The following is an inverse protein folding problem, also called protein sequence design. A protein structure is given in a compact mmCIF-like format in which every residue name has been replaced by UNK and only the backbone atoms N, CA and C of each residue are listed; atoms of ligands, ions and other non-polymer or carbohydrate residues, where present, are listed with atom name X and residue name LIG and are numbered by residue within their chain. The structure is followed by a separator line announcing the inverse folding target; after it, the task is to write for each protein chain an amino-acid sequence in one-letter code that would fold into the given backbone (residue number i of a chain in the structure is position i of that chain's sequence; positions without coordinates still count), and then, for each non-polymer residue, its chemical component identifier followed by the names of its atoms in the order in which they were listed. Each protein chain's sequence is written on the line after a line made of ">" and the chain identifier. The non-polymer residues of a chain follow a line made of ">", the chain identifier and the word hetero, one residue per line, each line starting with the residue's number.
data_IF_500795506023
#
_entry.id   IF_500795506023
#
_cell.length_a   1.000
_cell.length_b   1.000
_cell.length_c   1.000
_cell.angle_alpha   90.00
_cell.angle_beta   90.00
_cell.angle_gamma   90.00
#
_symmetry.space_group_name_H-M   'P 1'
#
loop_
_entity.id
_entity.type
_entity.pdbx_description
1 polymer ?
#
# COMPACT_ATOMS: atom_id res chain seq x y z
N UNK A 1 10.98 4.85 12.26
CA UNK A 1 10.24 4.04 11.79
C UNK A 1 9.95 4.06 10.18
N UNK A 2 10.57 3.18 9.38
CA UNK A 2 11.12 2.81 8.02
C UNK A 2 9.72 1.77 7.38
N UNK A 3 9.22 2.41 6.17
CA UNK A 3 8.22 1.41 5.22
C UNK A 3 9.05 0.56 4.24
N UNK A 4 8.74 -0.51 3.84
CA UNK A 4 9.08 -1.33 3.32
C UNK A 4 8.97 -0.86 1.49
N UNK A 5 8.47 0.20 1.18
CA UNK A 5 7.91 0.87 0.44
C UNK A 5 7.24 -0.77 -0.82
N UNK A 6 7.39 -0.60 -2.12
CA UNK A 6 6.37 -1.11 -3.33
C UNK A 6 7.60 -2.55 -3.54
N UNK A 7 9.10 -2.84 -3.56
CA UNK A 7 10.04 -3.07 -3.45
C UNK A 7 10.16 -5.07 -3.32
N UNK A 8 9.04 -5.27 -2.15
CA UNK A 8 8.87 -6.01 -1.32
C UNK A 8 10.22 -6.43 -0.42
N UNK A 9 9.72 -6.87 0.85
CA UNK A 9 10.98 -7.55 1.23
C UNK A 9 12.34 -8.51 1.17
N UNK A 10 12.98 -8.88 1.43
CA UNK A 10 13.73 -10.03 1.45
C UNK A 10 13.67 -10.88 2.89
N UNK A 11 13.05 -12.12 2.73
CA UNK A 11 12.92 -12.76 3.91
C UNK A 11 13.41 -12.61 5.04
N UNK A 12 15.08 -12.92 4.94
CA UNK A 12 15.98 -12.68 5.72
C UNK A 12 15.00 -11.40 7.10
N UNK A 13 14.93 -10.32 6.64
CA UNK A 13 14.02 -8.95 7.05
C UNK A 13 13.06 -9.61 7.60
N UNK A 14 11.83 -9.99 7.13
CA UNK A 14 10.64 -11.09 7.75
C UNK A 14 10.76 -12.07 8.96
N UNK A 15 11.99 -12.41 8.89
CA UNK A 15 12.23 -13.60 10.23
C UNK A 15 13.69 -12.67 10.47
N UNK A 16 13.56 -11.26 11.14
CA UNK A 16 14.53 -10.44 11.47
C UNK A 16 13.77 -9.85 12.36
N UNK A 17 14.66 -9.75 13.90
CA UNK A 17 13.94 -8.43 15.11
C UNK A 17 14.03 -7.18 14.92
N UNK A 18 14.22 -6.93 13.28
CA UNK A 18 14.06 -5.47 13.10
C UNK A 18 12.61 -5.22 12.46
N UNK A 19 12.10 -6.32 12.20
CA UNK A 19 10.62 -6.58 11.41
C UNK A 19 9.94 -5.17 12.46
N UNK A 20 10.07 -5.23 13.72
CA UNK A 20 9.04 -4.36 14.85
C UNK A 20 9.27 -2.98 14.53
N UNK A 21 10.17 -2.58 13.95
CA UNK A 21 10.66 -1.17 13.25
C UNK A 21 10.37 -0.62 12.22
N UNK A 22 9.68 -1.95 11.39
CA UNK A 22 9.11 -1.52 9.78
C UNK A 22 7.63 -1.85 9.48
N UNK A 23 7.21 -0.77 9.04
CA UNK A 23 6.09 -0.47 8.36
C UNK A 23 5.97 -1.79 6.52
N UNK A 24 5.33 -2.78 6.70
CA UNK A 24 4.54 -3.60 5.54
C UNK A 24 3.93 -2.74 4.42
N UNK A 25 4.61 -2.82 3.39
CA UNK A 25 3.52 -1.70 2.60
C UNK A 25 3.09 -3.08 1.26
N UNK A 26 2.17 -3.25 1.34
CA UNK A 26 1.02 -4.17 0.42
C UNK A 26 0.73 -3.50 -0.80
N UNK A 27 1.22 -3.87 -2.26
CA UNK A 27 0.82 -2.94 -2.80
C UNK A 27 0.20 -4.52 -3.98
N UNK A 28 -0.70 -3.68 -5.09
CA UNK A 28 -1.34 -4.30 -6.36
C UNK A 28 -0.44 -5.66 -7.11
N UNK A 29 1.24 -5.48 -7.17
CA UNK A 29 2.19 -6.44 -7.78
C UNK A 29 2.38 -7.24 -7.28
N UNK A 30 3.30 -8.19 -7.63
CA UNK A 30 3.28 -9.76 -7.11
C UNK A 30 3.47 -9.63 -5.78
N UNK A 31 3.63 -8.87 -4.96
CA UNK A 31 3.94 -9.25 -3.07
C UNK A 31 2.49 -8.56 -2.70
N UNK A 32 1.29 -9.39 -2.93
CA UNK A 32 0.16 -9.23 -2.37
C UNK A 32 0.11 -9.51 -0.77
N UNK A 33 -0.66 -9.29 -0.78
CA UNK A 33 -1.08 -10.08 1.28
C UNK A 33 -0.70 -11.18 1.19
N UNK A 34 -1.37 -12.19 0.11
CA UNK A 34 -0.97 -13.88 0.32
C UNK A 34 0.56 -14.33 0.71
N UNK A 35 1.74 -12.95 0.14
CA UNK A 35 3.19 -13.24 0.48
C UNK A 35 3.26 -12.92 1.38
N UNK A 36 2.74 -11.97 2.66
CA UNK A 36 3.01 -11.89 3.98
C UNK A 36 2.20 -13.12 4.95
N UNK A 37 1.09 -13.47 3.99
CA UNK A 37 0.70 -13.92 5.05
C UNK A 37 1.16 -15.56 5.32
N UNK A 38 1.70 -16.02 4.07
CA UNK A 38 2.88 -17.47 3.80
C UNK A 38 4.10 -16.74 4.93
N UNK A 39 4.66 -15.66 4.94
CA UNK A 39 5.58 -15.48 6.02
C UNK A 39 5.54 -15.34 7.10
N UNK A 40 4.61 -15.20 7.65
CA UNK A 40 3.40 -15.04 9.05
C UNK A 40 4.47 -16.14 9.76
N UNK A 41 4.49 -17.14 9.58
CA UNK A 41 4.92 -18.17 10.39
C UNK A 41 6.26 -18.49 10.51
N UNK A 42 6.96 -17.85 9.64
CA UNK A 42 8.44 -17.47 10.49
C UNK A 42 8.98 -16.26 10.52
N UNK A 43 7.93 -14.87 10.94
CA UNK A 43 8.46 -14.09 11.95
C UNK A 43 8.26 -13.85 13.24
N UNK A 44 9.92 -13.55 13.50
CA UNK A 44 10.09 -13.87 15.02
C UNK A 44 9.31 -12.21 15.59
N UNK A 45 8.91 -11.18 14.93
CA UNK A 45 8.49 -10.29 15.85
C UNK A 45 7.14 -9.65 15.02
N UNK A 46 6.20 -9.17 15.20
CA UNK A 46 5.15 -8.44 14.38
C UNK A 46 5.94 -7.33 13.84
N UNK A 47 6.01 -7.16 12.62
CA UNK A 47 5.60 -5.64 12.13
C UNK A 47 4.97 -3.99 12.74
N UNK A 48 6.18 -3.16 12.78
CA UNK A 48 5.06 -2.26 13.48
C UNK A 48 3.87 -2.47 12.88
N UNK A 49 3.52 -1.76 11.87
CA UNK A 49 2.12 -2.07 11.05
C UNK A 49 2.30 -2.57 9.24
N UNK A 50 1.12 -2.62 8.75
CA UNK A 50 0.84 -2.59 7.50
C UNK A 50 -0.29 -1.93 6.79
N UNK A 51 0.84 -1.74 5.75
CA UNK A 51 0.06 -0.26 4.94
C UNK A 51 -0.47 -0.60 3.88
N UNK A 52 -1.86 -0.76 3.50
CA UNK A 52 -2.56 -1.48 2.19
C UNK A 52 -1.95 -0.18 1.05
N UNK A 53 -1.63 -0.26 0.21
CA UNK A 53 -1.58 0.79 -0.75
C UNK A 53 -2.06 0.44 -2.01
N UNK A 54 -3.52 1.68 -1.85
CA UNK A 54 -4.63 1.41 -3.19
C UNK A 54 -4.10 2.34 -4.08
N UNK A 55 -3.08 3.08 -4.05
CA UNK A 55 -2.97 4.61 -4.85
C UNK A 55 -1.86 5.02 -4.70
N UNK A 56 -1.16 5.59 -5.39
CA UNK A 56 -0.18 6.77 -5.24
C UNK A 56 -0.64 8.22 -5.73
N UNK A 57 -0.08 9.44 -5.01
CA UNK A 57 -0.22 10.73 -5.16
C UNK A 57 -0.17 11.38 -6.53
N UNK A 58 1.01 11.08 -7.30
CA UNK A 58 1.73 11.30 -7.71
C UNK A 58 0.90 10.69 -9.65
N UNK A 59 0.23 9.09 -9.68
CA UNK A 59 -0.54 9.31 -10.54
C UNK A 59 -1.77 8.25 -9.58
N UNK A 60 -2.76 8.70 -9.42
CA UNK A 60 -3.85 8.04 -8.84
C UNK A 60 -4.57 6.92 -10.03
N UNK A 61 -4.38 6.09 -9.69
CA UNK A 61 -5.51 5.11 -10.97
C UNK A 61 -4.38 4.27 -11.39
N UNK A 62 -3.14 4.78 -11.04
CA UNK A 62 -1.69 3.66 -12.08
C UNK A 62 -1.62 2.57 -11.33
N UNK A 63 -0.87 1.72 -11.51
CA UNK A 63 -0.08 0.73 -11.11
C UNK A 63 1.38 0.87 -10.83
N UNK A 64 1.68 0.23 -10.16
CA UNK A 64 3.43 0.10 -9.84
C UNK A 64 3.88 -0.10 -11.61
N UNK A 65 5.28 1.12 -12.19
CA UNK A 65 6.44 0.43 -12.71
C UNK A 65 7.63 0.51 -12.32
N UNK A 66 8.09 -0.62 -12.42
CA UNK A 66 9.67 -0.81 -12.58
C UNK A 66 10.37 -1.00 -13.50
N UNK A 67 11.44 -0.05 -14.17
CA UNK A 67 11.95 -0.22 -15.32
C UNK A 67 12.97 -1.54 -15.11
N UNK A 68 13.14 -2.08 -16.45
CA UNK A 68 14.25 -3.42 -16.55
C UNK A 68 15.41 -2.88 -15.66
N UNK A 69 16.06 -1.78 -16.23
CA UNK A 69 17.52 -1.29 -15.45
C UNK A 69 17.39 -1.10 -14.05
N UNK A 70 16.32 -1.35 -13.16
CA UNK A 70 16.11 -1.47 -11.84
C UNK A 70 15.99 -2.55 -11.47
N UNK A 71 15.62 -3.76 -12.16
CA UNK A 71 15.94 -4.91 -11.77
C UNK A 71 16.83 -5.94 -11.57
N UNK A 72 17.46 -5.55 -10.47
CA UNK A 72 18.79 -6.54 -10.09
C UNK A 72 18.32 -7.82 -10.09
N UNK A 73 19.56 -8.10 -9.81
CA UNK A 73 19.24 -10.11 -9.03
C UNK A 73 18.67 -10.11 -7.65
N UNK A 74 18.90 -9.40 -7.15
CA UNK A 74 18.18 -8.81 -5.76
C UNK A 74 16.80 -8.56 -5.56
N UNK A 75 16.17 -7.95 -6.41
CA UNK A 75 14.91 -7.70 -6.63
C UNK A 75 14.68 -8.77 -7.57
N UNK A 76 14.71 -9.11 -8.20
CA UNK A 76 14.61 -10.95 -9.36
C UNK A 76 14.59 -11.60 -8.35
N UNK A 77 15.03 -11.89 -7.59
CA UNK A 77 15.27 -13.53 -6.35
C UNK A 77 13.87 -12.61 -5.40
N UNK A 78 13.53 -11.70 -4.85
CA UNK A 78 12.78 -11.14 -4.00
C UNK A 78 11.65 -11.42 -4.89
N UNK A 79 10.96 -11.02 -6.08
CA UNK A 79 9.93 -11.06 -6.86
C UNK A 79 9.84 -12.31 -7.61
N UNK A 80 10.95 -13.23 -7.86
CA UNK A 80 10.36 -14.11 -8.46
C UNK A 80 10.23 -14.09 -9.90
N UNK A 81 10.61 -12.74 -10.12
CA UNK A 81 10.79 -12.77 -11.86
C UNK A 81 12.14 -12.49 -12.56
N UNK A 82 11.70 -12.63 -13.91
CA UNK A 82 12.99 -12.30 -14.55
C UNK A 82 13.51 -10.42 -14.51
N UNK A 83 14.56 -10.61 -15.23
CA UNK A 83 15.09 -8.95 -15.02
C UNK A 83 14.41 -8.44 -16.62
N UNK A 84 13.18 -7.92 -15.89
CA UNK A 84 11.96 -7.29 -17.23
C UNK A 84 11.70 -5.90 -17.04
N UNK A 85 11.06 -4.89 -17.26
CA UNK A 85 9.91 -3.90 -17.06
C UNK A 85 8.88 -4.54 -16.25
N UNK A 86 8.85 -4.05 -15.03
CA UNK A 86 6.82 -4.56 -14.07
C UNK A 86 6.24 -3.68 -14.19
N UNK A 87 5.31 -4.62 -14.23
CA UNK A 87 3.91 -3.45 -14.47
C UNK A 87 3.01 -3.98 -13.17
N UNK A 88 2.60 -3.57 -12.42
CA UNK A 88 1.89 -3.85 -11.13
C UNK A 88 0.29 -3.40 -11.68
N UNK A 89 -0.75 -4.25 -11.66
CA UNK A 89 -2.25 -3.52 -11.80
C UNK A 89 -2.17 -2.21 -10.74
N UNK A 90 -3.48 -1.77 -11.59
CA UNK A 90 -4.22 -0.58 -10.92
C UNK A 90 -4.13 -1.42 -9.65
N UNK A 91 -5.22 -2.38 -9.74
CA UNK A 91 -6.48 -2.99 -8.43
C UNK A 91 -5.42 -4.09 -7.61
N UNK A 92 -5.56 -4.40 -6.52
CA UNK A 92 -5.55 -5.88 -5.87
C UNK A 92 -6.09 -6.61 -6.75
N UNK A 93 -4.75 -7.79 -6.83
CA UNK A 93 -5.43 -8.97 -7.71
C UNK A 93 -6.91 -9.87 -6.98
N UNK A 94 -8.25 -9.94 -7.54
CA UNK A 94 -9.11 -10.99 -7.64
C UNK A 94 -9.92 -9.24 -6.50
N UNK A 95 -9.39 -8.51 -6.44
CA UNK A 95 -10.32 -6.85 -5.74
C UNK A 95 -10.78 -6.31 -6.72
N UNK A 96 -11.85 -5.62 -7.33
CA UNK A 96 -12.08 -4.72 -8.01
C UNK A 96 -12.96 -3.21 -8.09
N UNK A 97 -13.07 -3.27 -6.27
CA UNK A 97 -13.19 -1.69 -6.00
C UNK A 97 -12.40 -1.43 -5.12
N UNK A 98 -12.34 0.00 -4.71
CA UNK A 98 -11.31 0.15 -3.92
C UNK A 98 -12.29 -0.25 -2.04
N UNK A 99 -13.67 -0.22 -2.18
CA UNK A 99 -14.20 -0.58 -1.16
C UNK A 99 -14.47 -1.75 -1.02
N UNK A 100 -14.11 -2.73 -1.60
CA UNK A 100 -13.62 -3.92 -1.48
C UNK A 100 -12.02 -4.37 -1.52
N UNK A 101 -11.40 -3.68 -1.63
CA UNK A 101 -9.78 -4.11 -1.21
C UNK A 101 -9.72 -3.22 -0.07
N UNK A 102 -10.36 -2.46 0.66
CA UNK A 102 -10.30 -2.09 2.12
C UNK A 102 -11.24 -3.02 2.98
N UNK A 103 -12.27 -3.45 2.73
CA UNK A 103 -12.85 -4.49 3.12
C UNK A 103 -12.56 -5.76 3.62
N UNK A 104 -12.23 -6.35 2.44
CA UNK A 104 -11.49 -7.87 2.53
C UNK A 104 -9.87 -8.11 3.11
N UNK A 105 -9.12 -6.92 2.35
CA UNK A 105 -7.96 -7.21 2.46
C UNK A 105 -7.85 -6.72 4.03
N UNK A 106 -8.26 -5.60 4.86
CA UNK A 106 -7.59 -5.04 5.76
C UNK A 106 -8.57 -5.55 7.03
N UNK A 107 -9.45 -6.22 6.85
CA UNK A 107 -9.99 -7.38 7.40
C UNK A 107 -9.45 -9.02 7.81
N UNK A 108 -9.21 -9.28 6.77
CA UNK A 108 -8.14 -10.70 6.45
C UNK A 108 -6.90 -10.11 6.94
N UNK A 109 -5.98 -9.17 6.92
CA UNK A 109 -4.37 -8.79 7.54
C UNK A 109 -4.98 -8.65 9.14
N UNK A 110 -6.48 -8.24 9.46
CA UNK A 110 -6.60 -7.96 10.98
C UNK A 110 -6.55 -9.32 11.34
N UNK A 111 -7.37 -10.03 10.90
CA UNK A 111 -7.63 -11.48 11.59
C UNK A 111 -6.00 -12.52 11.57
N UNK A 112 -5.76 -11.84 10.50
CA UNK A 112 -3.87 -12.68 10.03
C UNK A 112 -3.24 -12.61 11.63
N UNK A 113 -3.00 -11.37 11.68
CA UNK A 113 -1.93 -10.99 12.76
C UNK A 113 -2.86 -10.69 14.15
N UNK A 114 -4.07 -11.38 14.68
CA UNK A 114 -4.92 -11.62 15.54
C UNK A 114 -5.40 -9.93 15.93
N UNK A 115 -4.93 -9.37 15.22
CA UNK A 115 -5.73 -7.53 15.56
C UNK A 115 -4.32 -6.91 16.55
N UNK A 116 -3.75 -7.89 16.46
CA UNK A 116 -2.06 -7.32 17.32
C UNK A 116 -1.58 -6.06 16.38
N UNK A 117 -1.38 -5.38 15.44
CA UNK A 117 0.09 -5.21 14.28
C UNK A 117 -1.54 -4.17 13.69
N UNK A 118 -1.50 -2.63 13.27
CA UNK A 118 -2.67 -1.87 12.88
C UNK A 118 -2.40 -2.11 11.68
N UNK A 119 -3.60 -2.16 10.74
CA UNK A 119 -3.40 -1.98 9.44
C UNK A 119 -4.06 -0.79 8.79
N UNK A 120 -2.96 -0.29 7.90
CA UNK A 120 -3.64 1.19 7.72
C UNK A 120 -4.12 1.15 6.11
N UNK A 121 -4.51 2.25 6.05
CA UNK A 121 -4.90 2.31 4.19
C UNK A 121 -3.79 3.31 3.61
N UNK A 122 -3.15 3.54 2.38
CA UNK A 122 -2.59 4.62 1.88
C UNK A 122 -3.44 4.64 0.48
N UNK A 123 -3.99 5.61 0.24
CA UNK A 123 -4.85 6.51 -0.92
C UNK A 123 -4.26 7.85 -1.59
N UNK A 124 -4.27 7.68 -2.31
CA UNK A 124 -3.81 9.01 -3.63
C UNK A 124 -5.13 9.59 -2.48
N UNK A 125 -4.38 11.17 -2.83
CA UNK A 125 -5.14 12.55 -2.75
C UNK A 125 -5.47 13.27 -4.08
N UNK A 126 -7.04 12.54 -4.21
CA UNK A 126 -7.46 12.81 -5.46
C UNK A 126 -9.23 12.60 -5.13
N UNK A 127 -10.04 12.74 -5.71
CA UNK A 127 -12.08 12.46 -5.64
C UNK A 127 -11.97 11.56 -4.75
N UNK A 128 -11.71 10.41 -4.84
CA UNK A 128 -11.36 9.56 -3.93
C UNK A 128 -11.31 9.28 -2.65
N UNK A 129 -10.20 10.19 -2.16
CA UNK A 129 -10.14 9.97 -0.96
C UNK A 129 -10.92 10.49 0.25
N UNK A 130 -11.81 11.10 0.05
CA UNK A 130 -12.61 11.61 0.98
C UNK A 130 -13.77 10.70 1.42
N UNK A 131 -14.38 9.86 0.22
CA UNK A 131 -15.22 8.56 0.02
C UNK A 131 -14.92 7.55 0.81
N UNK A 132 -13.46 7.48 0.66
CA UNK A 132 -12.59 6.09 1.26
C UNK A 132 -12.02 6.30 2.80
N UNK A 133 -11.94 7.61 3.07
CA UNK A 133 -11.46 7.81 4.52
C UNK A 133 -13.15 8.06 5.42
N UNK A 134 -14.29 8.08 4.51
CA UNK A 134 -15.33 7.84 5.16
C UNK A 134 -15.89 6.88 5.24
N UNK A 135 -15.95 6.05 4.60
CA UNK A 135 -16.24 4.11 4.75
C UNK A 135 -15.19 3.95 6.07
N UNK A 136 -14.27 4.12 6.22
CA UNK A 136 -13.30 3.77 7.33
C UNK A 136 -13.69 4.09 8.92
N UNK A 137 -14.01 5.60 8.55
CA UNK A 137 -14.70 6.20 9.60
C UNK A 137 -15.70 5.09 10.00
N UNK A 138 -16.52 4.98 9.31
CA UNK A 138 -18.05 4.14 9.55
C UNK A 138 -18.02 3.19 9.52
N UNK A 139 -16.53 2.32 9.39
CA UNK A 139 -16.69 0.74 10.08
C UNK A 139 -16.79 0.74 11.19
N UNK A 140 -17.82 -0.55 11.63
CA UNK A 140 -18.79 -0.17 12.74
C UNK A 140 -17.39 -1.53 13.62
N UNK A 141 -16.45 -1.90 12.86
CA UNK A 141 -15.54 -2.65 13.98
C UNK A 141 -14.24 -1.54 14.37
N UNK A 142 -14.03 -0.73 13.97
CA UNK A 142 -13.09 0.49 13.93
C UNK A 142 -12.25 0.07 13.84
N UNK A 143 -11.69 -1.43 13.20
CA UNK A 143 -10.03 -1.86 13.15
C UNK A 143 -9.12 -0.87 12.34
N UNK A 144 -9.31 -0.07 11.87
CA UNK A 144 -8.69 0.75 11.05
C UNK A 144 -7.39 1.14 11.67
N UNK A 145 -6.29 0.75 11.48
CA UNK A 145 -4.74 1.23 12.31
C UNK A 145 -4.47 2.33 11.85
N UNK A 146 -4.79 3.45 10.52
CA UNK A 146 -4.46 4.87 9.97
C UNK A 146 -4.85 4.86 8.79
N UNK A 147 -5.11 6.15 8.21
CA UNK A 147 -5.15 6.37 6.88
C UNK A 147 -3.96 7.18 6.46
N UNK A 148 -3.68 7.03 5.39
CA UNK A 148 -2.35 7.80 4.77
C UNK A 148 -2.90 8.45 3.73
N UNK A 149 -2.81 9.97 3.30
CA UNK A 149 -2.87 10.50 2.19
C UNK A 149 -1.56 10.68 1.25
N UNK A 150 -1.72 10.58 0.06
CA UNK A 150 -0.49 10.44 -0.74
C UNK A 150 -0.78 11.91 -1.82
N UNK A 151 -0.11 12.62 -1.33
CA UNK A 151 0.02 13.99 -2.30
C UNK A 151 0.47 13.67 -3.66
N UNK A 152 0.06 14.49 -4.88
CA UNK A 152 0.71 15.05 -5.80
C UNK A 152 2.82 15.17 -5.93
N UNK A 153 2.69 15.74 -4.92
CA UNK A 153 4.28 16.30 -4.77
C UNK A 153 5.48 15.24 -4.34
N UNK A 154 5.05 13.90 -4.16
CA UNK A 154 6.01 13.06 -4.35
C UNK A 154 6.43 12.95 -5.18
N UNK A 155 5.76 13.23 -6.41
CA UNK A 155 6.34 12.72 -8.09
C UNK A 155 6.54 11.47 -7.97
N UNK A 156 7.00 11.38 -9.32
CA UNK A 156 7.55 9.70 -9.33
C UNK A 156 7.88 9.94 -11.22
N UNK A 157 9.01 9.14 -11.70
CA UNK A 157 9.76 8.77 -12.60
C UNK A 157 9.16 7.43 -13.51
N UNK A 158 7.96 7.10 -13.25
CA UNK A 158 7.26 5.82 -13.49
C UNK A 158 6.33 5.79 -13.63
N UNK A 159 5.52 6.89 -14.38
CA UNK A 159 3.90 7.57 -14.82
C UNK A 159 3.89 7.80 -15.83
N UNK A 160 3.19 8.05 -17.10
CA UNK A 160 2.95 8.91 -17.98
C UNK A 160 2.47 10.48 -17.77
N UNK A 161 2.51 10.91 -18.64
CA UNK A 161 2.11 12.59 -18.68
C UNK A 161 1.22 13.01 -18.02
N UNK A 162 -0.17 12.49 -18.43
CA UNK A 162 -1.64 12.68 -18.30
C UNK A 162 -1.47 12.17 -16.89
N UNK A 163 -1.12 11.18 -16.20
CA UNK A 163 -1.33 11.13 -15.06
C UNK A 163 -0.69 11.90 -13.91
N UNK A 164 0.61 12.20 -14.82
CA UNK A 164 1.75 13.27 -14.08
C UNK A 164 0.79 14.56 -13.42
N UNK A 165 0.35 15.25 -14.60
CA UNK A 165 -0.11 16.80 -14.96
C UNK A 165 -1.65 16.64 -14.14
N UNK A 166 -2.21 15.78 -14.84
CA UNK A 166 -3.51 16.05 -14.47
C UNK A 166 -4.69 15.49 -13.68
N UNK A 167 -4.17 14.55 -12.68
CA UNK A 167 -4.96 13.68 -11.74
C UNK A 167 -4.60 13.72 -10.69
N UNK A 168 -3.55 14.02 -10.30
CA UNK A 168 -3.10 14.06 -8.65
C UNK A 168 -3.84 15.50 -8.11
N UNK A 169 -3.82 15.70 -6.94
CA UNK A 169 -4.38 16.86 -6.15
C UNK A 169 -3.07 16.90 -5.04
N UNK A 170 -2.82 18.48 -4.64
CA UNK A 170 -1.75 18.56 -3.16
C UNK A 170 -2.64 18.12 -2.02
N UNK A 171 -1.64 17.67 -1.66
CA UNK A 171 -2.22 17.04 -0.04
C UNK A 171 -2.58 17.86 0.67
N UNK A 172 -2.28 19.08 0.75
CA UNK A 172 -3.05 20.34 1.45
C UNK A 172 -4.65 20.12 1.59
N UNK A 173 -5.11 20.60 -0.09
CA UNK A 173 -6.27 20.51 0.16
C UNK A 173 -7.20 18.99 0.45
N UNK A 174 -7.30 18.07 0.42
CA UNK A 174 -7.48 16.13 0.63
C UNK A 174 -7.42 16.13 1.76
N UNK A 175 -6.75 16.86 2.71
CA UNK A 175 -5.85 16.66 3.78
C UNK A 175 -7.38 17.42 4.69
N UNK A 176 -7.74 18.45 4.40
CA UNK A 176 -8.11 19.55 5.03
C UNK A 176 -9.80 18.96 4.54
N UNK A 177 -9.94 18.70 3.39
CA UNK A 177 -11.60 17.83 2.55
C UNK A 177 -11.44 16.72 3.94
N UNK A 178 -10.99 15.60 4.24
CA UNK A 178 -10.83 14.70 5.26
C UNK A 178 -11.32 14.71 6.50
N UNK A 179 -10.42 15.83 7.13
CA UNK A 179 -10.60 16.29 8.27
C UNK A 179 -12.06 17.01 8.22
N UNK A 180 -12.52 17.93 7.56
CA UNK A 180 -14.14 18.57 7.39
C UNK A 180 -15.03 17.51 7.54
N UNK A 181 -14.91 16.13 6.90
CA UNK A 181 -15.56 14.92 7.02
C UNK A 181 -15.87 14.34 7.75
N UNK A 182 -14.99 14.17 9.24
CA UNK A 182 -14.87 13.87 10.12
C UNK A 182 -15.20 14.45 11.20
N UNK A 183 -15.56 15.81 11.32
CA UNK A 183 -16.39 16.37 12.53
C UNK A 183 -17.78 17.15 11.96
#
# INVERSE_FOLDING_TARGET
>A
RMSSGEGGMPIRLLESEQLKYLIIQIASGHFGWDRIIRAMPHMKEDPCAVLIKIGQGAKPGDGGLLPAAKVGPHISAIRGVPKATLHSPANHQGLYSIEESVQKMHLSLNAAFGFRVPVAIKCAASSTSVPVYNNLLRDPYNICGGFFIDGVQGGTGAANEVSLDHTGHPIVSKLRDCYLSAV
#
